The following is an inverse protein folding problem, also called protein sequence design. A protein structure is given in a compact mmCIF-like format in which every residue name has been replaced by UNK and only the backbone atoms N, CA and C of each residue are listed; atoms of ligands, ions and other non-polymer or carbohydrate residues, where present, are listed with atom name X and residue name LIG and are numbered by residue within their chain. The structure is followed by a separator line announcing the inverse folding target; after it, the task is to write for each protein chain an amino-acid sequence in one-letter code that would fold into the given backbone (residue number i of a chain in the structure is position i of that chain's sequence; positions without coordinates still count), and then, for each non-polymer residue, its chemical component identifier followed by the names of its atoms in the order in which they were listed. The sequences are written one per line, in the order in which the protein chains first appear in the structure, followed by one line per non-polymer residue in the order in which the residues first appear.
data_IF_647595096788
#
_entry.id   IF_647595096788
#
_cell.length_a   1.000
_cell.length_b   1.000
_cell.length_c   1.000
_cell.angle_alpha   90.00
_cell.angle_beta   90.00
_cell.angle_gamma   90.00
#
_symmetry.space_group_name_H-M   'P 1'
#
loop_
_entity.id
_entity.type
_entity.pdbx_description
1 polymer ?
#
# COMPACT_ATOMS: atom_id res chain seq x y z
N UNK A 1 3.62 -23.38 -18.59
CA UNK A 1 4.48 -24.11 -17.72
C UNK A 1 5.13 -23.46 -17.27
N UNK A 2 5.39 -23.41 -15.83
CA UNK A 2 6.44 -22.41 -15.13
C UNK A 2 7.69 -23.08 -14.80
N UNK A 3 8.57 -21.96 -15.28
CA UNK A 3 9.91 -22.20 -15.45
C UNK A 3 10.71 -22.58 -14.24
N UNK A 4 9.92 -22.31 -13.10
CA UNK A 4 10.26 -21.97 -11.69
C UNK A 4 10.50 -24.14 -11.15
N UNK A 5 8.70 -24.45 -11.55
CA UNK A 5 8.50 -25.52 -10.77
C UNK A 5 9.24 -26.78 -11.49
N UNK A 6 9.92 -26.84 -12.71
CA UNK A 6 11.03 -27.35 -13.26
C UNK A 6 12.23 -27.14 -13.23
N UNK A 7 12.99 -26.27 -12.13
CA UNK A 7 14.55 -26.01 -11.67
C UNK A 7 14.44 -26.89 -10.98
N UNK A 8 15.19 -27.73 -10.60
CA UNK A 8 15.66 -28.77 -9.54
C UNK A 8 16.16 -28.07 -8.08
N UNK A 9 16.04 -27.57 -6.95
CA UNK A 9 16.50 -27.86 -5.38
C UNK A 9 17.59 -28.26 -5.84
N UNK A 10 19.10 -27.78 -4.99
CA UNK A 10 20.28 -28.23 -5.38
C UNK A 10 20.68 -28.16 -3.33
N UNK A 11 20.76 -29.35 -2.74
CA UNK A 11 21.04 -29.37 -1.48
C UNK A 11 23.03 -29.44 -1.39
N UNK A 12 22.95 -28.69 -0.62
CA UNK A 12 24.71 -28.23 -0.53
C UNK A 12 24.79 -29.38 0.68
N UNK A 13 26.30 -29.44 1.16
CA UNK A 13 26.64 -30.46 2.03
C UNK A 13 26.15 -30.29 3.22
N UNK A 14 25.92 -30.65 3.80
CA UNK A 14 25.34 -30.94 5.29
C UNK A 14 23.78 -31.02 5.19
N UNK A 15 23.19 -30.46 4.46
CA UNK A 15 21.61 -30.93 4.88
C UNK A 15 20.78 -32.18 3.87
N UNK A 16 20.24 -32.38 4.69
CA UNK A 16 19.14 -34.07 4.28
C UNK A 16 17.86 -33.57 4.50
N UNK A 17 17.34 -34.07 3.19
CA UNK A 17 15.93 -33.97 2.75
C UNK A 17 15.24 -35.34 3.49
N UNK A 18 14.15 -35.40 4.12
CA UNK A 18 13.44 -36.77 4.42
C UNK A 18 12.12 -36.24 3.92
N UNK A 19 11.53 -37.44 3.14
CA UNK A 19 10.74 -36.95 1.88
C UNK A 19 9.46 -38.23 2.97
N UNK A 20 8.60 -37.95 3.24
CA UNK A 20 6.97 -38.42 3.94
C UNK A 20 5.66 -38.15 2.65
N UNK A 21 5.10 -39.18 3.05
CA UNK A 21 3.47 -39.17 1.87
C UNK A 21 3.23 -37.35 2.16
N UNK A 22 3.07 -37.18 3.67
CA UNK A 22 2.03 -36.06 4.01
C UNK A 22 3.05 -34.53 4.11
N UNK A 23 4.87 -34.70 4.62
CA UNK A 23 5.24 -33.74 4.47
C UNK A 23 6.72 -33.83 3.79
N UNK A 24 7.53 -32.79 3.87
CA UNK A 24 9.22 -32.64 3.60
C UNK A 24 9.46 -31.92 4.59
N UNK A 25 10.67 -32.73 5.25
CA UNK A 25 11.57 -32.48 6.15
C UNK A 25 12.53 -31.88 5.72
N UNK A 26 13.50 -30.84 6.04
CA UNK A 26 15.19 -30.66 5.71
C UNK A 26 15.40 -29.82 7.12
N UNK A 27 16.60 -30.81 7.05
CA UNK A 27 17.81 -30.73 8.47
C UNK A 27 19.00 -30.03 7.31
N UNK A 28 19.54 -29.29 8.44
CA UNK A 28 21.05 -28.29 8.23
C UNK A 28 21.10 -28.09 9.52
N UNK A 29 22.55 -27.41 9.51
CA UNK A 29 23.21 -26.70 10.69
C UNK A 29 22.62 -25.55 11.41
N UNK A 30 21.26 -24.92 10.99
CA UNK A 30 20.89 -23.80 11.60
C UNK A 30 19.59 -24.46 11.88
N UNK A 31 19.11 -25.83 12.34
CA UNK A 31 17.83 -26.26 12.44
C UNK A 31 17.32 -27.04 11.20
N UNK A 32 15.93 -27.78 11.46
CA UNK A 32 14.70 -28.19 10.80
C UNK A 32 13.82 -27.63 10.48
N UNK A 33 13.22 -27.61 9.36
CA UNK A 33 12.00 -26.94 8.61
C UNK A 33 11.17 -28.27 8.10
N UNK A 34 9.97 -28.19 7.83
CA UNK A 34 9.11 -29.37 7.57
C UNK A 34 7.77 -28.05 6.77
N UNK A 35 7.41 -28.61 5.55
CA UNK A 35 6.57 -28.70 4.83
C UNK A 35 5.69 -29.47 4.72
N UNK A 36 4.47 -29.48 4.69
CA UNK A 36 3.18 -30.10 4.37
C UNK A 36 3.11 -30.59 2.98
N UNK A 37 3.26 -31.13 1.96
CA UNK A 37 2.94 -31.34 1.02
C UNK A 37 1.38 -31.72 0.98
N UNK A 38 0.78 -31.34 -0.20
CA UNK A 38 -0.79 -31.16 -0.74
C UNK A 38 -0.99 -32.40 -2.10
N UNK A 39 -2.06 -32.87 -1.85
CA UNK A 39 -2.39 -34.05 -2.81
C UNK A 39 -2.69 -32.96 -4.40
N UNK A 40 -1.76 -34.34 -5.53
CA UNK A 40 -1.39 -34.02 -6.77
C UNK A 40 -0.21 -33.60 -6.56
N UNK A 41 0.79 -33.16 -5.15
CA UNK A 41 2.21 -32.79 -5.54
C UNK A 41 3.39 -33.60 -4.57
N UNK A 42 4.15 -34.64 -5.37
CA UNK A 42 4.86 -35.57 -4.75
C UNK A 42 6.47 -34.64 -5.32
N UNK A 43 7.42 -34.76 -4.38
CA UNK A 43 8.83 -34.81 -4.55
C UNK A 43 9.29 -35.68 -4.22
N UNK A 44 10.44 -36.04 -5.61
CA UNK A 44 11.59 -36.95 -6.16
C UNK A 44 12.98 -36.40 -5.46
N UNK A 45 13.59 -36.93 -4.95
CA UNK A 45 15.22 -36.75 -4.67
C UNK A 45 15.94 -37.87 -5.90
N UNK A 46 16.30 -36.94 -6.01
CA UNK A 46 17.51 -37.96 -7.66
C UNK A 46 19.03 -36.90 -6.60
N UNK A 47 19.96 -37.76 -6.26
CA UNK A 47 21.01 -37.56 -5.85
C UNK A 47 21.08 -36.44 -4.86
N UNK A 48 21.53 -35.52 -5.56
CA UNK A 48 21.59 -33.94 -4.65
C UNK A 48 21.08 -32.90 -4.69
N UNK A 49 19.94 -33.23 -5.51
CA UNK A 49 18.78 -32.60 -6.26
C UNK A 49 17.51 -32.87 -5.95
N UNK A 50 16.57 -32.12 -5.44
CA UNK A 50 15.08 -32.33 -5.34
C UNK A 50 14.04 -31.89 -6.55
N UNK A 51 13.81 -33.27 -6.95
CA UNK A 51 12.61 -32.07 -8.07
C UNK A 51 11.14 -32.44 -8.33
N UNK A 52 10.11 -31.76 -8.32
CA UNK A 52 8.47 -31.83 -7.98
C UNK A 52 8.15 -32.43 -9.35
N UNK A 53 7.23 -33.39 -9.00
CA UNK A 53 6.21 -34.14 -10.37
C UNK A 53 4.81 -33.41 -9.46
N UNK A 54 4.01 -33.32 -10.37
CA UNK A 54 2.84 -32.96 -10.00
C UNK A 54 2.10 -33.74 -11.19
N UNK A 55 0.61 -33.98 -10.91
CA UNK A 55 -0.04 -34.32 -12.14
C UNK A 55 -0.87 -33.00 -13.15
N UNK A 56 -0.98 -33.66 -14.32
CA UNK A 56 -1.17 -32.23 -15.48
C UNK A 56 -1.68 -31.49 -15.46
N UNK A 57 -3.05 -31.41 -14.51
CA UNK A 57 -4.10 -30.14 -14.79
C UNK A 57 -4.54 -30.18 -13.45
N UNK A 58 -5.00 -28.74 -12.86
CA UNK A 58 -5.89 -27.90 -12.32
C UNK A 58 -4.82 -27.33 -11.21
N UNK A 59 -5.11 -27.38 -9.72
CA UNK A 59 -4.71 -26.78 -8.65
C UNK A 59 -3.11 -27.32 -8.62
N UNK A 60 -3.00 -28.90 -8.57
CA UNK A 60 -1.34 -28.94 -8.72
C UNK A 60 -0.42 -28.24 -9.25
N UNK A 61 -0.98 -27.64 -10.28
CA UNK A 61 0.14 -27.40 -11.32
C UNK A 61 0.45 -25.96 -10.85
N UNK A 62 -0.27 -24.93 -10.19
CA UNK A 62 -0.38 -23.73 -9.33
C UNK A 62 0.17 -24.29 -8.12
N UNK A 63 0.23 -24.69 -7.73
CA UNK A 63 0.81 -25.38 -6.14
C UNK A 63 2.38 -25.88 -6.63
N UNK A 64 2.82 -26.67 -7.29
CA UNK A 64 3.74 -27.10 -8.00
C UNK A 64 5.26 -25.66 -7.88
N UNK A 65 4.63 -24.62 -8.14
CA UNK A 65 5.88 -23.43 -8.38
C UNK A 65 6.25 -23.14 -6.80
N UNK A 66 4.92 -22.78 -5.75
CA UNK A 66 5.42 -22.57 -4.40
C UNK A 66 5.56 -23.41 -3.98
N UNK A 67 5.64 -24.56 -3.96
CA UNK A 67 6.17 -25.75 -3.32
C UNK A 67 7.54 -25.62 -3.76
N UNK A 68 8.29 -25.76 -4.59
CA UNK A 68 9.33 -25.24 -5.09
C UNK A 68 10.17 -24.12 -4.00
N UNK A 69 9.55 -23.21 -4.94
CA UNK A 69 10.01 -22.00 -3.95
C UNK A 69 9.69 -22.24 -2.34
N UNK A 70 9.54 -22.93 -1.87
CA UNK A 70 8.92 -23.28 -0.27
C UNK A 70 10.58 -23.92 -0.08
N UNK A 71 10.62 -25.09 -0.44
CA UNK A 71 11.49 -25.91 -0.34
C UNK A 71 12.98 -25.26 -0.59
N UNK A 72 13.48 -24.16 -1.86
CA UNK A 72 14.67 -23.71 -2.21
C UNK A 72 14.22 -22.73 -0.93
N UNK A 73 13.68 -22.17 -0.39
CA UNK A 73 13.85 -21.25 1.10
C UNK A 73 14.31 -22.10 2.26
N UNK A 74 13.57 -23.37 2.46
CA UNK A 74 13.85 -23.96 3.57
C UNK A 74 15.38 -24.37 3.25
N UNK A 75 15.67 -24.97 1.93
CA UNK A 75 17.43 -25.05 2.29
C UNK A 75 18.15 -23.85 2.50
N UNK A 76 18.07 -23.10 1.96
CA UNK A 76 18.62 -21.89 2.04
C UNK A 76 18.44 -21.16 3.43
N UNK A 77 17.45 -21.34 3.94
CA UNK A 77 17.17 -20.59 5.59
C UNK A 77 17.95 -22.00 6.23
N UNK A 78 17.72 -22.68 6.30
CA UNK A 78 19.14 -23.80 7.10
C UNK A 78 20.31 -23.95 6.90
N UNK A 79 20.82 -23.53 5.51
CA UNK A 79 21.99 -23.31 4.83
C UNK A 79 22.85 -21.79 5.86
N UNK A 80 22.06 -20.87 5.07
CA UNK A 80 22.73 -19.65 5.11
C UNK A 80 21.51 -18.36 5.97
N UNK A 81 20.76 -19.22 6.95
CA UNK A 81 19.56 -18.24 7.08
C UNK A 81 19.26 -17.35 6.51
N UNK A 82 18.17 -16.16 7.23
CA UNK A 82 17.37 -15.01 6.93
C UNK A 82 17.78 -13.78 7.39
N UNK A 83 18.08 -12.82 7.21
CA UNK A 83 18.22 -11.43 7.87
C UNK A 83 17.06 -10.50 6.69
N UNK A 84 16.93 -9.67 7.57
CA UNK A 84 16.09 -8.43 7.22
C UNK A 84 16.34 -7.38 8.35
N UNK A 85 16.76 -6.17 7.33
CA UNK A 85 17.72 -5.02 7.96
C UNK A 85 16.28 -3.88 7.96
N UNK A 86 16.25 -3.25 9.07
CA UNK A 86 15.67 -2.45 9.50
C UNK A 86 16.02 -1.38 9.65
N UNK A 87 15.25 0.06 9.50
CA UNK A 87 15.36 1.07 9.44
C UNK A 87 14.56 1.98 10.17
N UNK A 88 14.68 2.43 11.13
CA UNK A 88 14.05 3.68 12.31
C UNK A 88 14.05 4.56 12.13
N UNK A 89 13.09 5.53 11.19
CA UNK A 89 13.28 7.18 10.69
C UNK A 89 12.28 7.94 11.64
N UNK A 90 13.21 8.81 12.50
CA UNK A 90 12.15 9.93 13.43
C UNK A 90 12.79 10.39 14.52
N UNK A 91 12.38 11.38 14.73
CA UNK A 91 12.94 11.96 16.62
C UNK A 91 12.27 11.47 17.59
N UNK A 92 12.99 10.60 18.40
CA UNK A 92 12.25 10.17 19.63
C UNK A 92 12.36 8.65 19.75
N UNK A 93 12.15 7.82 18.36
CA UNK A 93 12.58 6.30 17.82
C UNK A 93 13.13 5.93 18.09
N UNK A 94 13.61 4.73 19.06
CA UNK A 94 14.36 3.91 19.72
C UNK A 94 14.50 2.48 19.85
N UNK A 95 15.24 1.26 19.17
CA UNK A 95 14.86 -0.02 19.60
C UNK A 95 15.74 -0.35 20.76
N UNK A 96 15.29 -0.74 21.71
CA UNK A 96 15.65 -1.66 22.77
C UNK A 96 15.55 -3.14 23.23
N UNK A 97 16.27 -3.75 22.53
CA UNK A 97 16.52 -5.00 23.21
C UNK A 97 15.82 -5.77 24.17
N UNK A 98 14.30 -6.14 24.40
CA UNK A 98 13.74 -6.71 25.56
C UNK A 98 14.17 -8.00 26.10
N UNK A 99 14.96 -8.53 26.16
CA UNK A 99 15.36 -10.19 26.90
C UNK A 99 15.47 -10.81 25.15
N UNK A 100 15.64 -12.24 25.78
CA UNK A 100 16.45 -13.00 24.39
C UNK A 100 15.68 -13.75 23.27
N UNK A 101 14.46 -12.97 23.35
CA UNK A 101 13.69 -13.34 21.88
C UNK A 101 12.23 -12.25 22.13
N UNK A 102 12.92 -11.00 22.38
CA UNK A 102 11.68 -9.85 21.79
C UNK A 102 12.41 -8.67 21.66
N UNK A 103 12.25 -7.88 20.12
CA UNK A 103 12.64 -6.66 20.32
C UNK A 103 11.48 -5.88 20.59
N UNK A 104 11.40 -5.11 22.28
CA UNK A 104 10.48 -3.88 22.34
C UNK A 104 10.55 -2.54 22.10
N UNK A 105 10.26 -2.62 21.20
CA UNK A 105 9.75 -1.26 20.88
C UNK A 105 8.94 -0.26 21.87
N UNK A 106 9.89 0.52 22.39
CA UNK A 106 9.44 1.38 23.62
C UNK A 106 9.14 2.92 22.94
N UNK A 107 7.72 3.25 23.07
CA UNK A 107 7.03 4.27 22.51
C UNK A 107 6.87 4.88 23.85
N UNK A 108 7.06 6.20 24.17
CA UNK A 108 6.10 7.12 25.27
C UNK A 108 4.84 7.23 24.55
N UNK A 109 4.26 6.12 24.90
CA UNK A 109 2.36 6.20 25.14
C UNK A 109 2.38 4.85 26.27
N UNK A 110 1.50 4.96 27.37
CA UNK A 110 1.42 4.52 28.39
C UNK A 110 0.44 2.89 28.39
N UNK A 111 0.99 2.07 27.19
CA UNK A 111 0.75 0.60 26.89
C UNK A 111 1.76 -0.14 26.68
N UNK A 112 2.05 -1.44 26.74
CA UNK A 112 2.48 -2.42 26.71
C UNK A 112 1.98 -3.47 25.40
N UNK A 113 3.17 -3.71 24.30
CA UNK A 113 2.13 -3.95 23.20
C UNK A 113 3.13 -5.48 23.60
N UNK A 114 1.85 -6.52 23.29
CA UNK A 114 2.52 -7.63 22.58
C UNK A 114 2.79 -7.79 21.15
N UNK A 115 3.08 -9.04 20.47
CA UNK A 115 3.83 -8.75 19.23
C UNK A 115 2.64 -9.12 18.01
N UNK A 116 2.00 -8.09 18.06
CA UNK A 116 1.27 -7.98 16.41
C UNK A 116 1.84 -7.30 15.39
N UNK A 117 2.47 -7.78 14.55
CA UNK A 117 2.61 -7.45 13.17
C UNK A 117 2.64 -6.22 13.09
N UNK A 118 3.27 -4.68 13.44
CA UNK A 118 2.71 -3.73 13.58
C UNK A 118 2.94 -2.74 11.71
N UNK A 119 1.52 -2.87 11.21
CA UNK A 119 1.84 -2.77 9.78
C UNK A 119 1.85 -1.02 10.09
N UNK A 120 2.95 -0.93 9.65
CA UNK A 120 3.58 1.02 9.93
C UNK A 120 2.47 1.54 8.64
N UNK A 121 1.69 1.89 9.31
CA UNK A 121 0.63 2.62 8.14
C UNK A 121 0.96 3.82 8.07
N UNK A 122 1.13 4.34 6.66
CA UNK A 122 2.32 5.50 6.13
C UNK A 122 1.11 6.72 6.43
N UNK A 123 1.80 7.60 6.35
CA UNK A 123 0.97 9.11 6.75
C UNK A 123 -0.20 9.08 5.33
N UNK A 124 0.30 8.83 4.17
CA UNK A 124 -0.28 8.52 2.83
C UNK A 124 -1.66 7.86 2.70
N UNK A 125 -1.20 6.43 3.49
CA UNK A 125 -1.97 5.12 4.03
C UNK A 125 -3.44 5.89 5.06
N UNK A 126 -2.90 6.60 6.14
CA UNK A 126 -3.95 6.84 7.25
C UNK A 126 -4.68 7.95 6.21
N UNK A 127 -4.46 9.04 5.47
CA UNK A 127 -4.89 9.72 4.90
C UNK A 127 -6.34 9.37 4.16
N UNK A 128 -5.74 8.75 3.20
CA UNK A 128 -6.59 7.50 2.10
C UNK A 128 -7.66 6.41 2.48
N UNK A 129 -7.27 6.37 3.71
CA UNK A 129 -8.54 5.50 4.86
C UNK A 129 -9.85 6.82 5.44
N UNK A 130 -9.11 7.71 5.65
CA UNK A 130 -10.30 8.37 6.21
C UNK A 130 -11.43 9.00 5.20
N UNK A 131 -10.25 8.98 3.63
CA UNK A 131 -10.99 9.02 2.35
C UNK A 131 -12.10 8.63 2.34
N UNK A 132 -11.81 7.25 2.57
CA UNK A 132 -13.28 6.00 2.08
C UNK A 132 -14.55 6.14 2.71
N UNK A 133 -14.90 6.44 3.78
CA UNK A 133 -15.84 6.83 4.19
C UNK A 133 -16.70 8.15 3.31
N UNK A 134 -15.94 9.10 3.40
CA UNK A 134 -17.39 9.86 2.34
C UNK A 134 -17.04 10.22 0.85
N UNK A 135 -15.75 9.36 0.28
CA UNK A 135 -16.04 8.96 -1.22
C UNK A 135 -17.36 7.86 -1.47
N UNK A 136 -17.93 6.71 -0.38
CA UNK A 136 -18.64 5.96 -0.55
C UNK A 136 -19.91 6.90 -0.56
N UNK A 137 -20.31 7.53 0.89
CA UNK A 137 -21.60 8.42 0.63
C UNK A 137 -21.41 9.58 -0.43
N UNK A 138 -20.37 10.05 -0.91
CA UNK A 138 -20.64 10.73 -2.31
C UNK A 138 -20.42 9.89 -3.58
N UNK A 139 -20.54 8.27 -3.56
CA UNK A 139 -20.71 7.76 -4.69
C UNK A 139 -22.37 7.60 -4.75
N UNK A 140 -23.19 7.29 -3.37
CA UNK A 140 -24.53 7.00 -3.21
C UNK A 140 -25.10 8.28 -4.06
N UNK A 141 -24.66 9.65 -3.64
CA UNK A 141 -25.61 10.64 -3.84
C UNK A 141 -25.50 10.95 -5.22
N UNK A 142 -25.08 10.41 -6.40
CA UNK A 142 -24.75 10.49 -7.71
C UNK A 142 -24.57 11.74 -8.23
N UNK A 143 -23.80 12.86 -7.52
CA UNK A 143 -23.48 14.26 -8.17
C UNK A 143 -22.02 14.01 -8.11
N UNK A 144 -21.62 15.42 -9.26
CA UNK A 144 -20.65 15.39 -9.61
C UNK A 144 -19.49 15.41 -7.93
N UNK A 145 -18.24 15.08 -7.79
CA UNK A 145 -17.36 15.28 -6.74
C UNK A 145 -16.21 16.36 -7.16
N UNK A 146 -16.22 17.89 -6.27
CA UNK A 146 -14.91 18.93 -6.29
C UNK A 146 -14.41 18.01 -5.19
N UNK A 147 -13.08 17.53 -5.66
CA UNK A 147 -11.90 16.76 -5.30
C UNK A 147 -10.79 17.80 -5.32
N UNK A 148 -10.39 18.02 -3.84
CA UNK A 148 -9.15 18.99 -2.90
C UNK A 148 -7.78 17.82 -3.11
N UNK A 149 -6.55 18.21 -3.51
CA UNK A 149 -5.55 17.62 -3.38
C UNK A 149 -4.49 18.82 -2.76
N UNK A 150 -3.70 18.68 -1.85
CA UNK A 150 -3.14 19.62 -1.05
C UNK A 150 -1.64 18.92 -0.69
N UNK A 151 -0.79 19.08 -1.17
CA UNK A 151 0.89 19.01 -0.96
C UNK A 151 1.36 20.35 0.12
N UNK A 152 2.67 20.14 0.25
CA UNK A 152 3.39 21.17 1.16
C UNK A 152 3.56 22.35 0.49
N UNK A 153 3.19 22.17 -0.60
CA UNK A 153 3.84 23.52 -1.61
C UNK A 153 3.11 24.01 -2.45
N UNK A 154 1.96 23.25 -3.40
CA UNK A 154 0.86 23.37 -4.29
C UNK A 154 -0.76 22.73 -3.74
N UNK A 155 -1.60 22.97 -4.19
CA UNK A 155 -2.94 23.06 -4.23
C UNK A 155 -3.93 22.78 -5.32
N UNK A 156 -4.16 21.61 -5.58
CA UNK A 156 -4.92 21.14 -6.65
C UNK A 156 -6.87 20.82 -6.54
N UNK A 157 -7.49 21.09 -7.53
CA UNK A 157 -9.04 21.22 -7.12
C UNK A 157 -8.99 20.20 -8.34
N UNK A 158 -10.13 19.86 -8.29
CA UNK A 158 -10.99 19.03 -9.99
C UNK A 158 -12.07 18.56 -9.78
N UNK A 159 -12.71 19.09 -10.32
CA UNK A 159 -14.35 18.52 -10.70
C UNK A 159 -14.43 17.42 -11.59
N UNK A 160 -14.87 16.80 -11.07
CA UNK A 160 -15.17 15.00 -11.92
C UNK A 160 -16.59 14.70 -11.47
N UNK A 161 -16.99 14.20 -12.78
CA UNK A 161 -18.49 13.71 -13.16
C UNK A 161 -19.03 13.10 -12.24
N UNK A 162 -20.26 12.32 -11.84
CA UNK A 162 -20.47 11.54 -10.73
C UNK A 162 -19.98 10.14 -10.86
N UNK A 163 -20.08 9.51 -12.34
CA UNK A 163 -19.48 8.23 -12.78
C UNK A 163 -17.96 8.37 -12.63
N UNK A 164 -17.12 9.66 -12.06
CA UNK A 164 -15.74 9.46 -12.13
C UNK A 164 -15.09 9.22 -13.22
N UNK A 165 -15.36 8.91 -14.47
CA UNK A 165 -14.82 8.50 -15.80
C UNK A 165 -14.08 9.64 -16.53
N UNK A 166 -14.32 10.87 -16.10
CA UNK A 166 -14.28 12.53 -16.95
C UNK A 166 -13.85 13.59 -15.55
N UNK A 167 -12.83 14.04 -16.16
CA UNK A 167 -12.58 15.69 -15.31
C UNK A 167 -13.05 16.73 -15.99
N UNK A 168 -14.10 17.24 -15.52
CA UNK A 168 -15.36 18.43 -16.06
C UNK A 168 -14.38 19.45 -15.92
N UNK A 169 -13.79 20.22 -14.77
CA UNK A 169 -12.97 21.35 -14.59
C UNK A 169 -11.69 20.92 -13.57
N UNK A 170 -10.45 21.81 -14.12
CA UNK A 170 -9.43 21.44 -13.11
C UNK A 170 -8.83 22.93 -12.50
N UNK A 171 -8.62 23.03 -11.42
CA UNK A 171 -7.38 24.19 -11.24
C UNK A 171 -6.33 23.91 -10.19
N UNK A 172 -5.11 24.48 -10.54
CA UNK A 172 -3.80 24.39 -9.86
C UNK A 172 -2.91 25.63 -9.77
N UNK A 173 -2.24 25.40 -8.36
CA UNK A 173 -1.26 26.60 -8.71
C UNK A 173 0.02 26.44 -9.44
N UNK A 174 0.25 25.25 -10.59
CA UNK A 174 1.10 25.24 -10.99
C UNK A 174 0.43 26.24 -12.60
N UNK A 175 -0.64 25.88 -12.55
CA UNK A 175 -1.35 26.93 -14.23
C UNK A 175 -0.58 28.25 -14.21
N UNK A 176 0.13 28.36 -15.13
CA UNK A 176 0.68 29.72 -15.34
C UNK A 176 -0.42 30.60 -15.12
N UNK A 177 -1.60 30.77 -15.58
CA UNK A 177 -2.41 31.78 -15.27
C UNK A 177 -2.92 32.21 -13.54
N UNK A 178 -3.28 31.30 -13.17
CA UNK A 178 -3.36 30.94 -11.71
C UNK A 178 -1.47 31.38 -10.69
N UNK A 179 -0.42 30.92 -11.84
CA UNK A 179 0.86 31.22 -11.05
C UNK A 179 1.64 32.83 -10.93
N UNK A 180 1.24 33.42 -12.02
CA UNK A 180 1.59 34.56 -12.01
C UNK A 180 1.36 35.76 -11.10
N UNK A 181 0.09 35.19 -10.85
CA UNK A 181 -0.78 36.65 -9.78
C UNK A 181 -0.74 36.41 -8.37
N UNK A 182 -0.16 34.92 -7.65
CA UNK A 182 0.42 34.45 -6.33
C UNK A 182 2.25 34.84 -6.36
N UNK A 183 1.98 35.78 -5.10
CA UNK A 183 3.72 35.81 -4.23
C UNK A 183 3.50 34.03 -3.65
N UNK A 184 2.96 33.47 -3.51
CA UNK A 184 3.31 32.20 -3.00
C UNK A 184 1.89 30.92 -3.64
N UNK A 185 3.07 29.86 -3.62
CA UNK A 185 1.81 28.49 -4.25
C UNK A 185 1.26 27.64 -3.04
N UNK A 186 2.05 28.35 -1.68
CA UNK A 186 1.35 27.40 -0.97
C UNK A 186 0.48 28.16 0.60
N UNK A 187 -0.28 28.90 0.35
CA UNK A 187 -0.51 29.93 1.37
C UNK A 187 -1.72 29.44 1.40
N UNK A 188 -2.97 30.58 2.10
CA UNK A 188 -3.96 30.52 2.21
C UNK A 188 -4.94 31.35 1.02
N UNK A 189 -3.90 32.19 0.88
CA UNK A 189 -4.44 33.36 -0.78
C UNK A 189 -4.39 32.57 -1.73
N UNK A 190 -3.46 31.33 -2.26
CA UNK A 190 -3.25 30.92 -3.24
C UNK A 190 -4.69 29.87 -3.13
N UNK A 191 -5.05 29.53 -1.81
CA UNK A 191 -5.94 28.10 -2.42
C UNK A 191 -7.20 29.14 -2.26
N UNK A 192 -7.83 30.14 -2.01
CA UNK A 192 -8.86 31.19 -2.29
C UNK A 192 -8.91 31.61 -3.97
N UNK A 193 -7.60 31.78 -4.27
CA UNK A 193 -7.55 31.86 -6.01
C UNK A 193 -7.78 31.09 -6.80
N UNK A 194 -7.56 29.71 -6.34
CA UNK A 194 -7.80 28.39 -6.68
C UNK A 194 -9.44 27.80 -6.96
N UNK A 195 -9.76 28.53 -5.47
CA UNK A 195 -11.35 28.22 -5.14
C UNK A 195 -12.33 28.72 -6.34
N UNK A 196 -11.55 29.73 -6.64
CA UNK A 196 -12.74 30.90 -7.44
C UNK A 196 -12.62 30.41 -8.89
N UNK A 197 -11.13 30.38 -9.38
CA UNK A 197 -11.16 29.78 -10.82
C UNK A 197 -11.73 28.14 -10.86
N UNK A 198 -11.96 27.38 -10.03
CA UNK A 198 -12.59 25.93 -10.02
C UNK A 198 -13.99 26.25 -10.47
N UNK A 199 -14.32 27.20 -9.66
CA UNK A 199 -16.03 27.50 -9.46
C UNK A 199 -16.59 27.96 -10.88
N UNK A 200 -15.31 29.17 -11.42
CA UNK A 200 -15.72 29.45 -13.04
C UNK A 200 -15.95 28.73 -13.80
N UNK A 201 -14.73 27.90 -13.92
CA UNK A 201 -14.57 26.78 -14.83
C UNK A 201 -15.54 25.85 -14.82
N UNK A 202 -15.99 25.25 -13.65
CA UNK A 202 -17.16 24.08 -13.14
C UNK A 202 -18.65 25.00 -13.96
N UNK A 203 -19.16 26.32 -13.68
CA UNK A 203 -19.86 27.19 -14.03
C UNK A 203 -20.19 27.12 -15.92
N UNK A 204 -18.97 27.76 -16.66
CA UNK A 204 -18.43 27.28 -17.65
C UNK A 204 -19.32 26.30 -18.58
N UNK A 205 -18.82 24.94 -17.29
CA UNK A 205 -18.99 23.78 -17.93
C UNK A 205 -20.39 23.30 -17.46
N UNK A 206 -21.37 24.05 -17.22
CA UNK A 206 -22.93 24.03 -16.93
C UNK A 206 -23.04 23.17 -15.39
N UNK A 207 -21.60 23.30 -14.32
CA UNK A 207 -21.54 22.15 -13.17
C UNK A 207 -22.40 23.61 -11.88
N UNK A 208 -23.42 23.28 -11.47
CA UNK A 208 -24.03 24.06 -10.32
C UNK A 208 -23.51 23.77 -9.05
N UNK A 209 -24.05 22.07 -9.13
CA UNK A 209 -24.37 21.52 -7.79
C UNK A 209 -23.20 19.77 -8.23
N UNK A 210 -22.46 20.55 -6.81
CA UNK A 210 -20.76 19.14 -6.54
C UNK A 210 -21.25 18.51 -4.87
N UNK A 211 -20.46 17.56 -4.73
CA UNK A 211 -20.40 17.37 -3.53
C UNK A 211 -18.54 17.25 -3.18
N UNK A 212 -18.73 17.89 -2.28
CA UNK A 212 -17.14 18.49 -1.95
C UNK A 212 -16.23 17.04 -1.04
N UNK A 213 -15.27 16.80 -1.72
CA UNK A 213 -14.71 15.82 -1.55
C UNK A 213 -13.08 16.50 -0.89
N UNK A 214 -12.92 16.54 0.54
CA UNK A 214 -11.36 16.89 1.32
C UNK A 214 -10.79 15.94 1.13
N UNK A 215 -10.56 14.73 0.50
CA UNK A 215 -9.85 13.66 0.18
C UNK A 215 -9.39 13.26 1.37
N UNK A 216 -9.31 13.25 2.46
CA UNK A 216 -8.64 13.14 4.16
C UNK A 216 -8.02 13.74 4.57
N UNK A 217 -8.05 14.88 3.94
CA UNK A 217 -7.81 16.39 5.08
C UNK A 217 -8.74 16.85 5.83
N UNK A 218 -8.20 17.58 6.81
CA UNK A 218 -9.19 17.95 7.63
C UNK A 218 -9.25 19.45 7.40
N UNK A 219 -11.03 19.86 7.34
CA UNK A 219 -11.29 21.25 7.02
C UNK A 219 -11.06 21.58 7.83
N UNK A 220 -10.04 22.51 7.43
CA UNK A 220 -9.43 23.58 7.96
C UNK A 220 -8.41 24.86 7.27
N UNK A 221 -8.09 25.64 7.40
CA UNK A 221 -6.46 26.39 6.89
C UNK A 221 -7.32 26.49 5.36
N UNK A 222 -6.27 26.06 4.87
CA UNK A 222 -6.21 26.31 3.09
C UNK A 222 -7.50 25.80 2.07
N UNK A 223 -8.23 24.28 3.49
CA UNK A 223 -9.13 23.21 2.57
C UNK A 223 -10.52 24.39 3.07
N UNK A 224 -10.32 24.77 4.03
CA UNK A 224 -12.05 25.74 4.26
C UNK A 224 -11.86 26.94 3.28
N UNK A 225 -10.88 27.69 3.03
CA UNK A 225 -10.36 28.72 2.58
C UNK A 225 -10.64 28.48 0.91
N UNK A 226 -10.28 27.11 0.29
CA UNK A 226 -10.65 26.99 -0.86
C UNK A 226 -12.34 26.90 -1.28
N UNK A 227 -12.96 26.13 0.18
CA UNK A 227 -14.34 25.70 0.04
C UNK A 227 -15.14 27.17 0.11
N UNK A 228 -14.69 28.16 1.01
CA UNK A 228 -15.19 29.09 1.07
C UNK A 228 -14.97 29.78 -0.36
N UNK A 229 -13.89 30.37 -0.83
CA UNK A 229 -13.94 30.77 -2.08
C UNK A 229 -14.47 30.48 -3.28
N UNK A 230 -15.14 29.12 -3.57
CA UNK A 230 -15.61 28.20 -4.44
C UNK A 230 -17.15 28.89 -3.93
N UNK A 231 -18.06 28.72 -2.69
CA UNK A 231 -18.80 28.97 -2.50
C UNK A 231 -19.48 30.26 -2.53
N UNK A 232 -18.37 31.47 -2.81
CA UNK A 232 -18.51 32.71 -2.83
C UNK A 232 -18.57 33.37 -4.34
N UNK A 233 -18.00 32.30 -5.27
CA UNK A 233 -17.86 32.22 -6.94
C UNK A 233 -19.43 31.06 -6.96
N UNK A 234 -20.26 30.73 -6.20
CA UNK A 234 -21.50 30.78 -6.73
C UNK A 234 -21.54 28.84 -7.03
N UNK A 235 -20.41 28.24 -6.69
CA UNK A 235 -20.77 26.71 -6.63
C UNK A 235 -21.02 26.20 -5.21
N UNK A 236 -22.43 25.63 -5.66
CA UNK A 236 -22.93 24.71 -4.40
C UNK A 236 -23.02 23.64 -4.39
N UNK A 237 -22.00 23.27 -2.44
CA UNK A 237 -21.91 22.30 -1.93
C UNK A 237 -21.95 22.32 -0.69
#
# INVERSE_FOLDING_TARGET
MSRIAKAPVELPAGVTATIAADAVTIKGAKGSLSLPLTAGVSVVQTDKKLQIRFDAEGLARMRAGATRAHLANMVRGVTRGYEKKLELVGVGFRAQVQGKSGRALRRRADHPQGGEEEVITTKKERRLRRAVKTRAHIRDLGVARLTVHRTPRHIYAQVVDAAGAKVIAAASTVQETLRAGLKGTGNVEAAKAVGRAIAERAKAAGVSRVAFDRSGFHFHGRVKALADAAREAGLQF
#
